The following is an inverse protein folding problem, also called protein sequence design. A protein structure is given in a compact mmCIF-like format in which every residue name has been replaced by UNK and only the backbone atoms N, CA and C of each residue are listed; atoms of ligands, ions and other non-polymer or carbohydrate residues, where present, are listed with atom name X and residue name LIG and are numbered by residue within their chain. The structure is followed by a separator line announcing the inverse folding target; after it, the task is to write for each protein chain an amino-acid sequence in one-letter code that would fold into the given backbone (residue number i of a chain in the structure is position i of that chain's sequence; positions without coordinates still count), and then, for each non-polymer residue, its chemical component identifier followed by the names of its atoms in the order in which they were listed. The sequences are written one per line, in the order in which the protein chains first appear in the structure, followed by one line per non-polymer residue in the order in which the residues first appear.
data_IF_579524826865
#
_entry.id   IF_579524826865
#
_cell.length_a   1.000
_cell.length_b   1.000
_cell.length_c   1.000
_cell.angle_alpha   90.00
_cell.angle_beta   90.00
_cell.angle_gamma   90.00
#
_symmetry.space_group_name_H-M   'P 1'
#
loop_
_entity.id
_entity.type
_entity.pdbx_description
1 polymer ?
#
# COMPACT_ATOMS: atom_id res chain seq x y z
N UNK A 1 -17.53 -19.22 37.52
CA UNK A 1 -18.51 -20.00 37.48
C UNK A 1 -17.60 -21.03 35.81
N UNK A 2 -17.56 -19.73 35.06
CA UNK A 2 -16.95 -21.09 33.72
C UNK A 2 -15.88 -21.20 33.41
N UNK A 3 -14.70 -20.12 34.10
CA UNK A 3 -13.37 -20.61 34.28
C UNK A 3 -13.07 -21.92 35.22
N UNK A 4 -14.05 -22.20 36.31
CA UNK A 4 -13.40 -23.40 37.31
C UNK A 4 -14.64 -24.78 36.52
N UNK A 5 -15.53 -24.70 35.69
CA UNK A 5 -16.14 -25.54 34.57
C UNK A 5 -15.13 -25.80 33.42
N UNK A 6 -14.55 -24.73 32.98
CA UNK A 6 -13.30 -25.15 31.72
C UNK A 6 -12.39 -26.06 32.23
N UNK A 7 -11.77 -25.66 33.76
CA UNK A 7 -10.65 -26.12 33.91
C UNK A 7 -11.32 -28.08 34.14
N UNK A 8 -12.45 -28.36 34.98
CA UNK A 8 -13.33 -29.12 35.13
C UNK A 8 -13.00 -30.70 33.42
N UNK A 9 -13.42 -29.46 32.58
CA UNK A 9 -13.42 -30.35 31.04
C UNK A 9 -12.27 -30.17 30.85
N UNK A 10 -11.34 -29.25 31.25
CA UNK A 10 -9.42 -29.94 30.61
C UNK A 10 -9.19 -30.74 31.17
N UNK A 11 -9.33 -30.83 32.21
CA UNK A 11 -8.69 -32.32 33.31
C UNK A 11 -9.95 -33.48 33.18
N UNK A 12 -10.76 -33.42 31.97
CA UNK A 12 -11.74 -34.61 31.88
C UNK A 12 -12.20 -35.16 33.63
N UNK A 13 -12.61 -34.35 34.44
CA UNK A 13 -13.28 -34.74 35.84
C UNK A 13 -14.57 -35.41 35.11
N UNK A 14 -14.87 -36.50 36.06
CA UNK A 14 -16.40 -36.91 35.86
C UNK A 14 -16.82 -36.87 36.97
N UNK A 15 -18.23 -37.45 37.06
CA UNK A 15 -18.96 -37.30 38.22
C UNK A 15 -18.91 -36.13 39.52
N UNK A 16 -18.98 -35.27 39.15
CA UNK A 16 -18.83 -33.59 40.36
C UNK A 16 -20.04 -33.34 39.94
N UNK A 17 -19.88 -32.83 41.18
CA UNK A 17 -21.21 -32.39 42.32
C UNK A 17 -21.25 -30.61 41.43
N UNK A 18 -21.86 -30.36 41.32
CA UNK A 18 -22.44 -28.57 40.14
C UNK A 18 -22.49 -27.46 41.77
N UNK A 19 -23.89 -28.30 42.66
CA UNK A 19 -24.27 -27.65 43.78
C UNK A 19 -23.24 -27.24 44.73
N UNK A 20 -22.42 -28.47 44.92
CA UNK A 20 -21.32 -28.18 45.90
C UNK A 20 -20.11 -27.55 45.44
N UNK A 21 -19.72 -26.86 44.09
CA UNK A 21 -18.67 -26.03 43.36
C UNK A 21 -19.28 -24.78 43.27
N UNK A 22 -20.86 -24.44 42.99
CA UNK A 22 -21.68 -23.21 42.88
C UNK A 22 -21.66 -22.47 44.71
N UNK A 23 -21.75 -23.63 45.73
CA UNK A 23 -21.74 -23.31 46.79
C UNK A 23 -20.50 -23.06 47.22
N UNK A 24 -19.40 -23.52 47.01
CA UNK A 24 -17.94 -23.18 47.42
C UNK A 24 -17.58 -21.80 46.71
N UNK A 25 -17.87 -21.56 45.68
CA UNK A 25 -17.47 -20.46 45.42
C UNK A 25 -18.06 -19.21 45.71
N UNK A 26 -19.40 -19.60 46.05
CA UNK A 26 -20.32 -18.43 47.28
C UNK A 26 -19.86 -18.28 48.28
N UNK A 27 -19.19 -19.44 49.20
CA UNK A 27 -18.91 -18.95 50.62
C UNK A 27 -17.73 -18.64 51.21
N UNK A 28 -16.74 -18.31 49.71
CA UNK A 28 -15.53 -18.61 49.69
C UNK A 28 -14.67 -19.67 50.40
N UNK A 29 -15.24 -21.12 50.64
CA UNK A 29 -14.92 -21.48 51.62
C UNK A 29 -13.27 -22.62 50.69
N UNK A 30 -12.53 -22.67 52.02
CA UNK A 30 -11.08 -22.96 51.14
C UNK A 30 -10.88 -24.45 50.82
N UNK A 31 -11.71 -25.80 50.97
CA UNK A 31 -11.75 -26.92 50.18
C UNK A 31 -13.13 -27.68 50.20
N UNK A 32 -13.47 -27.74 48.95
CA UNK A 32 -15.16 -28.44 49.23
C UNK A 32 -14.15 -29.60 47.93
N UNK A 33 -14.92 -31.32 48.55
CA UNK A 33 -14.71 -31.93 47.57
C UNK A 33 -15.97 -32.15 46.63
N UNK A 34 -15.69 -31.87 45.34
CA UNK A 34 -16.67 -31.63 44.22
C UNK A 34 -16.60 -33.21 43.52
N UNK A 35 -15.85 -34.10 43.47
CA UNK A 35 -15.86 -35.01 42.67
C UNK A 35 -15.27 -36.41 43.25
N UNK A 36 -15.89 -37.43 42.91
CA UNK A 36 -14.33 -38.24 43.43
C UNK A 36 -13.12 -38.62 43.14
N UNK A 37 -12.52 -39.42 43.76
CA UNK A 37 -11.01 -39.80 43.66
C UNK A 37 -11.08 -40.21 42.48
N UNK A 38 -10.19 -40.01 41.44
CA UNK A 38 -9.67 -40.31 40.21
C UNK A 38 -8.09 -39.68 39.86
N UNK A 39 -7.89 -40.77 38.56
CA UNK A 39 -6.28 -40.07 38.38
C UNK A 39 -6.43 -38.65 37.76
N UNK A 40 -5.09 -37.94 37.97
CA UNK A 40 -4.66 -36.67 37.55
C UNK A 40 -4.82 -36.60 36.49
N UNK A 41 -4.94 -36.05 35.42
CA UNK A 41 -4.75 -35.59 33.86
C UNK A 41 -4.05 -34.31 33.66
N UNK A 42 -2.26 -35.22 33.69
CA UNK A 42 -1.23 -33.56 33.63
C UNK A 42 -1.45 -33.14 32.57
N UNK A 43 -1.30 -31.25 31.85
CA UNK A 43 -1.37 -31.01 31.00
C UNK A 43 0.19 -30.03 30.75
N UNK A 44 0.97 -30.27 29.74
CA UNK A 44 1.84 -29.74 29.07
C UNK A 44 1.83 -28.52 29.05
N UNK A 45 2.45 -27.65 28.95
CA UNK A 45 3.07 -25.97 28.25
C UNK A 45 2.75 -25.91 26.58
N UNK A 46 1.26 -25.11 26.22
CA UNK A 46 1.47 -25.63 25.16
C UNK A 46 1.06 -23.69 24.42
N UNK A 47 1.47 -23.69 22.83
CA UNK A 47 1.93 -22.71 22.11
C UNK A 47 0.80 -22.49 21.09
N UNK A 48 0.33 -21.77 21.29
CA UNK A 48 -0.96 -21.32 20.26
C UNK A 48 -0.75 -19.68 19.39
N UNK A 49 -0.67 -20.21 18.05
CA UNK A 49 -0.23 -19.22 17.26
C UNK A 49 -1.16 -18.94 16.22
N UNK A 50 -1.88 -18.04 16.24
CA UNK A 50 -2.48 -17.19 15.57
C UNK A 50 -1.91 -16.25 14.44
N UNK A 51 -2.86 -16.67 13.31
CA UNK A 51 -2.46 -15.54 12.13
C UNK A 51 -3.99 -15.10 11.91
N UNK A 52 -3.35 -13.43 11.71
CA UNK A 52 -4.43 -12.39 11.38
C UNK A 52 -4.85 -13.37 9.74
N UNK A 53 -6.40 -12.63 9.39
CA UNK A 53 -7.17 -13.01 8.50
C UNK A 53 -6.52 -12.66 6.85
N UNK A 54 -5.43 -11.24 6.95
CA UNK A 54 -4.58 -10.62 5.96
C UNK A 54 -3.36 -11.85 6.25
N UNK A 55 -3.36 -12.27 6.86
CA UNK A 55 -2.08 -13.00 6.82
C UNK A 55 -0.44 -12.06 7.11
N UNK A 56 -1.13 -10.77 7.75
CA UNK A 56 -0.06 -9.83 7.87
C UNK A 56 0.44 -9.70 9.29
N UNK A 57 0.01 -10.50 10.00
CA UNK A 57 0.50 -10.47 11.37
C UNK A 57 0.57 -11.85 12.24
N UNK A 58 1.32 -12.10 13.34
CA UNK A 58 1.70 -13.47 13.62
C UNK A 58 1.50 -13.36 14.96
N UNK A 59 0.30 -13.94 15.81
CA UNK A 59 0.87 -13.95 17.19
C UNK A 59 1.05 -15.53 17.98
N UNK A 60 1.49 -15.29 18.73
CA UNK A 60 1.90 -16.33 19.48
C UNK A 60 0.79 -16.31 21.36
N UNK A 61 0.24 -17.45 21.55
CA UNK A 61 -0.08 -17.41 23.24
C UNK A 61 0.49 -18.68 23.51
N UNK A 62 1.36 -18.38 25.19
CA UNK A 62 2.15 -19.63 25.77
C UNK A 62 0.92 -19.83 26.98
N UNK A 63 0.25 -21.43 27.00
CA UNK A 63 -0.05 -21.22 28.32
C UNK A 63 0.33 -22.21 28.77
N UNK A 64 0.51 -21.84 30.67
CA UNK A 64 1.24 -22.49 31.74
C UNK A 64 0.68 -24.02 31.34
N UNK A 65 1.92 -25.15 31.92
CA UNK A 65 1.15 -26.41 32.34
C UNK A 65 0.60 -26.16 33.62
N UNK A 66 -0.06 -27.30 33.72
CA UNK A 66 -0.63 -27.83 34.43
C UNK A 66 0.02 -29.44 35.31
N UNK A 67 0.69 -29.52 36.10
CA UNK A 67 1.61 -30.67 36.63
C UNK A 67 1.92 -31.39 35.54
N UNK A 68 2.05 -30.65 34.03
CA UNK A 68 2.75 -31.33 33.13
C UNK A 68 4.43 -30.88 32.95
N UNK A 69 4.65 -30.94 31.66
CA UNK A 69 6.20 -30.43 31.48
C UNK A 69 6.48 -28.79 30.77
N UNK A 70 7.27 -28.23 31.21
CA UNK A 70 7.72 -27.16 30.27
C UNK A 70 7.78 -26.92 29.08
N UNK A 71 7.93 -26.70 27.86
CA UNK A 71 8.19 -26.77 26.80
C UNK A 71 10.00 -26.03 26.48
N UNK A 72 10.46 -26.47 26.09
CA UNK A 72 12.02 -26.14 25.55
C UNK A 72 11.75 -25.07 24.87
N UNK A 73 13.06 -24.21 24.78
CA UNK A 73 13.04 -22.79 23.53
C UNK A 73 13.26 -23.30 22.24
N UNK A 74 13.99 -24.51 21.97
CA UNK A 74 14.00 -25.09 20.61
C UNK A 74 12.65 -25.28 20.38
N UNK A 75 11.96 -26.24 20.91
CA UNK A 75 10.58 -26.72 20.72
C UNK A 75 9.67 -25.88 20.54
N UNK A 76 9.46 -24.89 21.34
CA UNK A 76 8.85 -23.39 21.33
C UNK A 76 9.21 -22.72 20.08
N UNK A 77 10.22 -22.44 19.65
CA UNK A 77 10.91 -21.41 18.29
C UNK A 77 10.63 -22.92 16.96
N UNK A 78 10.57 -23.50 16.96
CA UNK A 78 10.18 -24.88 15.92
C UNK A 78 8.65 -24.34 15.45
N UNK A 79 8.08 -24.69 16.69
CA UNK A 79 6.36 -24.59 16.52
C UNK A 79 5.84 -23.31 16.07
N UNK A 80 6.61 -22.06 16.03
CA UNK A 80 6.93 -20.81 15.76
C UNK A 80 6.92 -20.79 14.50
N UNK A 81 8.26 -21.69 14.15
CA UNK A 81 8.55 -21.18 12.66
C UNK A 81 7.82 -22.24 11.64
N UNK A 82 7.10 -23.47 11.97
CA UNK A 82 6.32 -24.10 11.11
C UNK A 82 5.13 -23.40 10.63
N UNK A 83 4.60 -22.32 11.66
CA UNK A 83 3.52 -21.22 10.70
C UNK A 83 3.93 -19.99 10.32
N UNK A 84 4.83 -19.64 11.00
CA UNK A 84 5.66 -17.95 10.65
C UNK A 84 6.71 -18.78 9.87
N UNK A 85 7.21 -17.99 8.66
CA UNK A 85 7.82 -17.90 7.83
C UNK A 85 8.94 -16.57 7.67
N UNK A 86 8.13 -15.61 7.90
CA UNK A 86 8.59 -14.42 7.28
C UNK A 86 9.12 -13.21 8.87
N UNK A 87 9.30 -12.08 9.00
CA UNK A 87 9.35 -10.98 9.61
C UNK A 87 9.21 -11.46 10.99
N UNK A 88 9.43 -12.66 12.02
CA UNK A 88 9.68 -12.67 12.77
C UNK A 88 10.80 -12.29 13.73
N UNK A 89 9.71 -11.79 15.43
CA UNK A 89 10.51 -10.70 16.17
C UNK A 89 11.27 -11.72 17.25
N UNK A 90 12.61 -12.38 16.76
CA UNK A 90 13.40 -12.91 17.79
C UNK A 90 13.39 -12.56 19.13
N UNK A 91 13.78 -11.46 19.73
CA UNK A 91 13.53 -10.69 20.60
C UNK A 91 12.81 -10.78 21.54
N UNK A 92 11.22 -10.44 20.87
CA UNK A 92 10.41 -10.77 21.68
C UNK A 92 9.80 -12.28 21.92
N UNK A 93 9.94 -13.32 21.10
CA UNK A 93 9.77 -14.25 21.30
C UNK A 93 10.96 -14.76 22.49
N UNK A 94 12.29 -14.24 22.72
CA UNK A 94 12.96 -14.71 23.86
C UNK A 94 12.30 -14.03 25.22
N UNK A 95 11.76 -13.10 24.76
CA UNK A 95 11.14 -12.19 26.12
C UNK A 95 10.32 -12.88 26.48
N UNK A 96 8.87 -13.70 25.86
CA UNK A 96 7.79 -13.91 25.97
C UNK A 96 8.40 -15.17 26.68
N UNK A 97 9.00 -16.38 26.14
CA UNK A 97 9.48 -17.46 27.11
C UNK A 97 10.89 -17.20 28.09
N UNK A 98 11.55 -16.17 28.25
CA UNK A 98 11.96 -16.51 29.60
C UNK A 98 11.19 -15.72 30.61
N UNK A 99 10.68 -14.86 30.62
CA UNK A 99 9.18 -13.71 31.39
C UNK A 99 8.40 -14.76 31.66
N UNK A 100 8.19 -16.36 31.12
CA UNK A 100 7.04 -16.80 30.76
C UNK A 100 5.56 -16.09 30.82
N UNK A 101 5.85 -15.35 29.57
CA UNK A 101 4.25 -14.62 29.52
C UNK A 101 3.70 -15.13 28.86
N UNK A 102 2.57 -15.69 30.46
CA UNK A 102 1.30 -16.73 30.28
C UNK A 102 0.14 -15.75 29.46
N UNK A 103 -0.52 -16.43 28.84
CA UNK A 103 -2.45 -16.45 28.62
C UNK A 103 -2.20 -14.60 28.13
N UNK A 104 -1.05 -14.44 27.36
CA UNK A 104 -1.15 -13.10 26.81
C UNK A 104 -0.40 -13.29 25.06
N UNK A 105 -1.82 -12.76 24.32
CA UNK A 105 -1.21 -13.13 23.04
C UNK A 105 -0.83 -11.58 22.42
N UNK A 106 0.81 -12.33 21.91
CA UNK A 106 1.85 -11.47 21.38
C UNK A 106 1.83 -11.34 20.11
N UNK A 107 2.25 -10.19 19.60
CA UNK A 107 2.54 -10.19 18.01
C UNK A 107 4.15 -10.22 17.82
N UNK A 108 3.97 -11.44 17.27
CA UNK A 108 5.78 -11.50 17.02
C UNK A 108 6.34 -12.14 15.89
N UNK A 109 5.34 -11.51 14.83
CA UNK A 109 5.80 -11.22 13.56
C UNK A 109 4.84 -9.93 12.50
N UNK A 110 5.68 -9.47 11.68
CA UNK A 110 5.01 -8.87 10.61
C UNK A 110 5.37 -9.36 9.27
N UNK A 111 3.98 -8.97 8.44
CA UNK A 111 4.44 -9.69 7.16
C UNK A 111 4.82 -8.01 6.29
N UNK A 112 5.54 -7.86 5.03
CA UNK A 112 5.83 -6.41 4.53
C UNK A 112 4.90 -6.51 3.51
N UNK A 113 3.36 -5.24 3.33
CA UNK A 113 2.68 -4.63 2.49
C UNK A 113 3.70 -4.54 1.13
N UNK A 114 2.82 -5.01 -0.04
CA UNK A 114 3.35 -4.35 -1.34
C UNK A 114 2.84 -2.85 -1.44
N UNK A 115 4.14 -2.63 -2.12
CA UNK A 115 4.00 -1.18 -2.76
C UNK A 115 3.98 -0.69 -3.95
N UNK A 116 2.92 -0.17 -4.61
CA UNK A 116 2.56 -0.16 -6.01
C UNK A 116 3.75 1.12 -6.52
N UNK A 117 3.70 1.01 -8.01
CA UNK A 117 4.45 1.46 -8.90
C UNK A 117 3.97 3.21 -8.86
N UNK A 118 5.04 3.85 -9.27
CA UNK A 118 4.35 5.29 -9.88
C UNK A 118 3.95 5.17 -11.04
N UNK A 119 2.99 5.84 -11.48
CA UNK A 119 2.72 6.15 -12.68
C UNK A 119 3.50 6.98 -13.72
N UNK A 120 3.80 6.92 -15.15
CA UNK A 120 4.55 7.23 -15.79
C UNK A 120 3.79 8.54 -16.19
N UNK A 121 4.20 9.60 -16.18
CA UNK A 121 3.94 11.30 -17.01
C UNK A 121 4.46 11.66 -17.77
N UNK A 122 4.01 12.72 -18.43
CA UNK A 122 4.82 13.21 -19.21
C UNK A 122 5.02 14.60 -18.77
N UNK A 123 6.69 15.77 -18.86
CA UNK A 123 7.16 16.04 -18.49
C UNK A 123 7.44 17.01 -19.61
N UNK A 124 6.56 18.48 -19.71
CA UNK A 124 6.42 19.36 -20.68
C UNK A 124 7.27 20.65 -20.79
N UNK A 125 8.38 20.36 -21.76
CA UNK A 125 9.04 21.77 -21.97
C UNK A 125 8.52 23.17 -22.38
N UNK A 126 7.57 23.43 -22.42
CA UNK A 126 6.68 24.48 -23.06
C UNK A 126 5.41 24.24 -22.08
N UNK A 127 4.61 26.23 -21.99
CA UNK A 127 3.35 26.05 -21.17
C UNK A 127 2.36 25.57 -21.90
N UNK A 128 1.70 24.58 -21.07
CA UNK A 128 0.36 23.84 -21.56
C UNK A 128 -0.44 24.64 -20.63
N UNK A 129 -0.64 25.58 -20.01
CA UNK A 129 -1.91 26.25 -19.59
C UNK A 129 -3.07 26.38 -19.61
N UNK A 130 -2.72 26.13 -21.02
CA UNK A 130 -3.91 26.73 -22.13
C UNK A 130 -5.32 26.01 -22.08
N UNK A 131 -4.86 24.65 -21.79
CA UNK A 131 -5.70 23.75 -21.42
C UNK A 131 -7.35 23.72 -20.26
N UNK A 132 -6.64 24.15 -19.49
CA UNK A 132 -7.44 24.99 -18.18
C UNK A 132 -7.30 25.59 -17.63
N UNK A 133 -7.97 26.78 -17.25
CA UNK A 133 -8.37 27.91 -16.46
C UNK A 133 -9.33 29.05 -17.06
N UNK A 134 -10.33 28.95 -17.52
CA UNK A 134 -10.88 30.26 -17.90
C UNK A 134 -10.66 31.37 -16.38
N UNK A 135 -9.36 32.31 -16.13
CA UNK A 135 -9.62 33.19 -14.63
C UNK A 135 -10.98 33.93 -14.75
N UNK A 136 -11.55 33.80 -14.04
CA UNK A 136 -13.31 34.29 -13.51
C UNK A 136 -12.91 35.48 -12.54
N UNK A 137 -13.55 36.64 -13.52
CA UNK A 137 -13.30 37.83 -12.93
C UNK A 137 -14.37 38.32 -11.30
N UNK A 138 -14.24 39.36 -10.99
CA UNK A 138 -15.13 39.21 -9.72
C UNK A 138 -16.52 39.86 -9.90
N UNK A 139 -16.78 40.52 -11.44
CA UNK A 139 -17.79 40.75 -11.82
C UNK A 139 -18.20 39.47 -12.86
N UNK A 140 -17.98 38.48 -12.86
CA UNK A 140 -18.47 37.08 -13.58
C UNK A 140 -17.97 36.91 -14.95
N UNK A 141 -17.24 37.79 -15.07
CA UNK A 141 -17.05 37.77 -16.79
C UNK A 141 -15.37 37.03 -16.86
N UNK A 142 -15.33 36.47 -18.18
CA UNK A 142 -14.00 35.55 -18.27
C UNK A 142 -13.26 36.86 -18.93
N UNK A 143 -12.11 36.92 -18.54
CA UNK A 143 -11.14 37.70 -18.59
C UNK A 143 -9.99 36.39 -19.96
N UNK A 144 -10.56 36.82 -20.64
CA UNK A 144 -9.84 36.52 -22.39
C UNK A 144 -8.30 36.86 -22.65
N UNK A 145 -8.03 37.97 -21.77
CA UNK A 145 -6.46 39.04 -22.38
C UNK A 145 -5.47 37.93 -21.64
N UNK A 146 -5.24 37.42 -21.01
CA UNK A 146 -3.57 36.44 -20.56
C UNK A 146 -3.41 35.40 -21.06
N UNK A 147 -4.29 34.58 -22.08
CA UNK A 147 -4.05 33.13 -22.64
C UNK A 147 -3.02 33.25 -24.01
N UNK A 148 -2.46 34.28 -24.50
CA UNK A 148 -1.83 34.06 -25.58
C UNK A 148 0.09 34.10 -25.46
N UNK A 149 0.20 32.96 -24.24
CA UNK A 149 1.72 33.03 -24.95
C UNK A 149 2.22 31.74 -25.77
N UNK A 150 3.00 32.52 -26.49
CA UNK A 150 3.30 32.22 -28.11
C UNK A 150 4.09 30.96 -27.55
N UNK A 151 4.19 30.00 -27.09
CA UNK A 151 5.52 28.77 -27.70
C UNK A 151 6.14 28.38 -28.54
N UNK A 152 6.90 29.49 -28.83
CA UNK A 152 7.99 29.67 -29.97
C UNK A 152 9.36 28.70 -29.18
N UNK A 153 9.23 27.58 -30.98
CA UNK A 153 10.50 26.41 -30.23
C UNK A 153 10.85 26.58 -31.67
N UNK A 154 12.41 26.68 -31.21
CA UNK A 154 13.14 26.06 -32.15
C UNK A 154 13.41 24.59 -33.09
N UNK A 155 13.98 24.31 -33.96
CA UNK A 155 13.88 22.88 -34.74
C UNK A 155 14.79 22.27 -34.13
N UNK A 156 15.03 21.11 -33.74
CA UNK A 156 15.76 20.30 -32.86
C UNK A 156 15.80 20.51 -31.08
N UNK A 157 14.53 21.62 -30.82
CA UNK A 157 14.53 21.42 -29.76
C UNK A 157 12.91 20.34 -28.81
N UNK A 158 13.59 20.33 -27.29
CA UNK A 158 13.14 19.50 -26.79
C UNK A 158 11.67 19.60 -26.39
N UNK A 159 10.47 19.09 -26.42
CA UNK A 159 9.14 19.57 -26.44
C UNK A 159 8.56 19.13 -25.55
N UNK A 160 8.69 17.50 -25.15
CA UNK A 160 8.33 17.09 -24.33
C UNK A 160 9.16 15.62 -23.98
N UNK A 161 9.27 15.19 -23.15
CA UNK A 161 9.84 14.04 -22.29
C UNK A 161 8.92 12.69 -21.30
N UNK A 162 8.62 11.81 -21.76
CA UNK A 162 8.12 10.06 -20.94
C UNK A 162 9.13 9.78 -20.10
N UNK A 163 8.34 10.05 -19.18
CA UNK A 163 8.82 9.77 -17.68
C UNK A 163 8.17 8.40 -17.38
N UNK A 164 8.97 7.01 -17.92
CA UNK A 164 8.36 6.25 -17.57
C UNK A 164 7.84 5.45 -16.25
N UNK A 165 6.97 4.56 -16.48
CA UNK A 165 5.84 4.09 -14.71
C UNK A 165 7.44 3.36 -14.15
N UNK A 166 7.18 3.51 -13.00
CA UNK A 166 8.23 2.77 -12.16
C UNK A 166 7.57 1.36 -11.89
N UNK A 167 7.92 0.01 -11.25
CA UNK A 167 7.90 -1.21 -10.88
C UNK A 167 7.06 -0.90 -9.59
N UNK A 168 6.53 -1.89 -8.42
CA UNK A 168 6.46 -1.66 -7.31
C UNK A 168 7.24 -2.57 -6.99
N UNK A 169 6.93 -2.83 -5.45
CA UNK A 169 7.90 -3.35 -4.82
C UNK A 169 6.46 -4.51 -3.75
N UNK A 170 7.08 -5.80 -4.31
CA UNK A 170 6.32 -7.12 -4.10
C UNK A 170 6.07 -7.68 -1.96
N UNK A 171 4.94 -7.46 -1.50
CA UNK A 171 4.94 -7.79 -0.47
C UNK A 171 4.85 -9.45 -0.51
N UNK A 172 5.51 -9.16 0.96
CA UNK A 172 5.63 -10.62 1.71
C UNK A 172 4.25 -11.08 2.74
N UNK A 173 3.76 -11.67 3.00
CA UNK A 173 2.95 -12.33 4.29
C UNK A 173 3.63 -12.78 5.29
N UNK A 174 3.19 -13.28 6.66
CA UNK A 174 3.82 -13.69 7.47
C UNK A 174 4.60 -15.47 7.30
N UNK A 175 3.37 -16.16 6.40
CA UNK A 175 3.39 -17.32 6.03
C UNK A 175 4.47 -17.77 4.99
N UNK A 176 4.97 -16.68 4.44
CA UNK A 176 5.89 -16.66 3.52
C UNK A 176 5.50 -16.69 1.99
N UNK A 177 4.08 -16.21 1.72
CA UNK A 177 3.58 -16.11 0.16
C UNK A 177 3.62 -14.56 0.07
N UNK A 178 3.91 -14.39 -1.48
CA UNK A 178 4.32 -13.35 -2.13
C UNK A 178 3.23 -12.52 -2.20
N UNK A 179 3.13 -11.42 -1.80
CA UNK A 179 1.50 -10.47 -3.13
C UNK A 179 2.37 -9.33 -3.25
N UNK A 180 1.70 -9.67 -4.85
CA UNK A 180 2.87 -9.24 -5.90
C UNK A 180 1.99 -7.69 -5.99
N UNK A 181 2.62 -6.82 -6.59
CA UNK A 181 2.50 -5.28 -6.34
C UNK A 181 2.25 -4.93 -7.67
N UNK A 182 1.42 -3.52 -7.83
CA UNK A 182 1.22 -3.42 -9.19
C UNK A 182 2.41 -2.38 -10.00
N UNK A 183 2.23 -2.85 -10.97
CA UNK A 183 2.77 -1.76 -11.93
C UNK A 183 2.07 -0.30 -12.13
N UNK A 184 2.98 1.05 -12.23
CA UNK A 184 2.51 2.22 -12.39
C UNK A 184 1.90 1.96 -13.98
N UNK A 185 1.18 3.10 -14.20
CA UNK A 185 0.51 2.71 -15.45
C UNK A 185 1.26 3.59 -16.69
N UNK A 186 1.97 3.14 -17.41
CA UNK A 186 2.55 3.92 -18.63
C UNK A 186 1.48 5.08 -19.82
N UNK A 187 2.47 5.80 -19.57
CA UNK A 187 2.63 6.72 -20.78
C UNK A 187 3.08 6.77 -21.87
N UNK A 188 2.42 7.27 -22.68
CA UNK A 188 2.60 7.67 -24.57
C UNK A 188 3.15 8.54 -25.03
N UNK A 189 3.87 9.23 -25.46
CA UNK A 189 3.89 10.72 -26.09
C UNK A 189 2.69 10.27 -27.22
N UNK A 190 2.52 11.46 -27.87
CA UNK A 190 1.62 11.20 -29.23
C UNK A 190 2.43 12.50 -29.69
N UNK A 191 2.38 12.65 -31.16
CA UNK A 191 3.33 13.52 -31.73
C UNK A 191 2.50 13.47 -32.98
N UNK A 192 2.37 14.63 -33.55
CA UNK A 192 1.54 15.53 -34.78
C UNK A 192 2.62 15.91 -35.79
N UNK A 193 2.18 16.49 -36.79
CA UNK A 193 2.82 17.31 -37.61
C UNK A 193 4.33 18.47 -37.38
N UNK A 194 5.11 18.40 -37.62
CA UNK A 194 6.30 19.39 -37.58
C UNK A 194 7.06 18.60 -36.16
N UNK A 195 7.09 17.48 -35.42
CA UNK A 195 7.28 16.94 -34.19
C UNK A 195 8.13 15.59 -34.52
N UNK A 196 9.04 15.31 -34.35
CA UNK A 196 9.87 13.80 -34.35
C UNK A 196 10.09 13.23 -32.72
N UNK A 197 9.44 11.60 -32.66
CA UNK A 197 10.03 11.32 -31.12
C UNK A 197 11.74 10.67 -31.57
N UNK A 198 12.00 10.59 -30.40
CA UNK A 198 13.75 9.88 -30.22
C UNK A 198 13.35 8.21 -30.30
N UNK A 199 14.33 7.62 -30.75
CA UNK A 199 13.95 6.13 -31.36
C UNK A 199 13.46 5.40 -30.25
N UNK A 200 13.98 5.75 -28.72
CA UNK A 200 13.58 4.87 -27.71
C UNK A 200 11.22 5.74 -27.86
N UNK A 201 11.66 6.79 -28.20
CA UNK A 201 9.80 7.29 -28.20
C UNK A 201 9.84 7.71 -26.97
N UNK A 202 10.61 8.28 -26.08
CA UNK A 202 10.80 9.21 -24.59
C UNK A 202 10.69 10.37 -24.93
N UNK A 203 11.02 11.23 -26.11
CA UNK A 203 11.56 12.43 -26.12
C UNK A 203 10.81 13.07 -27.21
N UNK A 204 10.26 14.14 -27.21
CA UNK A 204 9.63 14.52 -28.77
C UNK A 204 10.08 15.88 -29.23
N UNK A 205 10.54 16.21 -29.91
CA UNK A 205 11.45 17.34 -30.44
C UNK A 205 10.86 17.98 -31.76
N UNK A 206 10.91 19.64 -32.13
CA UNK A 206 10.20 20.00 -33.13
C UNK A 206 11.65 20.05 -34.69
N UNK A 207 10.51 19.84 -35.05
CA UNK A 207 11.73 19.25 -36.80
C UNK A 207 11.48 20.51 -37.53
N UNK A 208 11.02 21.95 -37.03
CA UNK A 208 10.87 23.15 -37.44
C UNK A 208 10.72 23.79 -36.84
N UNK A 209 11.16 25.57 -36.79
CA UNK A 209 10.90 26.59 -36.06
C UNK A 209 9.85 27.10 -36.27
N UNK A 210 8.83 27.24 -34.92
CA UNK A 210 7.68 27.79 -35.04
C UNK A 210 6.91 27.92 -33.72
N UNK A 211 5.55 27.64 -34.02
CA UNK A 211 4.55 27.87 -32.37
C UNK A 211 4.34 26.42 -32.51
N UNK A 212 4.92 25.47 -30.92
CA UNK A 212 3.89 24.71 -30.60
C UNK A 212 2.83 24.86 -29.56
N UNK A 213 1.71 23.53 -29.68
CA UNK A 213 0.78 23.07 -29.31
C UNK A 213 0.68 21.98 -29.11
N UNK A 214 -0.22 21.65 -27.73
CA UNK A 214 -0.50 20.29 -27.59
C UNK A 214 -2.10 20.00 -27.55
N UNK A 215 -2.58 19.30 -28.93
CA UNK A 215 -4.19 19.37 -29.65
C UNK A 215 -4.41 17.59 -28.43
N UNK A 216 -5.70 17.32 -28.24
CA UNK A 216 -6.14 16.63 -27.97
C UNK A 216 -4.94 15.38 -27.35
N UNK A 217 -3.89 15.63 -26.45
CA UNK A 217 -2.76 14.83 -25.99
C UNK A 217 -1.73 14.67 -27.39
N UNK A 218 -1.95 15.60 -28.17
CA UNK A 218 -0.70 15.25 -29.33
C UNK A 218 0.24 16.76 -29.77
N UNK A 219 1.34 16.19 -29.65
CA UNK A 219 2.60 17.85 -30.15
C UNK A 219 2.36 17.92 -31.23
N UNK A 220 1.98 19.46 -31.57
CA UNK A 220 2.13 19.69 -33.10
C UNK A 220 2.74 20.73 -33.14
N UNK A 221 3.99 21.27 -34.01
CA UNK A 221 4.64 22.41 -34.10
C UNK A 221 3.71 23.03 -36.15
N UNK A 222 3.70 24.46 -35.36
CA UNK A 222 3.15 25.05 -37.04
C UNK A 222 3.91 25.97 -37.12
N UNK A 223 4.64 26.03 -38.53
CA UNK A 223 5.38 27.18 -38.73
C UNK A 223 5.08 28.44 -39.14
N UNK A 224 5.88 29.08 -38.13
CA UNK A 224 5.70 30.37 -38.75
C UNK A 224 6.02 31.69 -39.27
N UNK A 225 5.84 31.91 -40.64
CA UNK A 225 6.50 32.28 -41.95
C UNK A 225 6.40 34.17 -40.94
N UNK A 226 7.80 34.38 -40.74
CA UNK A 226 7.71 35.72 -40.86
C UNK A 226 7.96 36.84 -42.27
N UNK A 227 6.79 37.14 -42.20
CA UNK A 227 6.75 38.37 -43.46
C UNK A 227 7.63 39.16 -43.43
N UNK A 228 9.03 39.14 -44.19
CA UNK A 228 9.91 39.61 -44.16
C UNK A 228 9.14 40.86 -44.90
N UNK A 229 8.33 41.89 -44.78
CA UNK A 229 8.30 42.98 -45.05
C UNK A 229 7.46 44.22 -44.43
N UNK A 230 8.24 45.07 -44.40
CA UNK A 230 7.57 46.53 -43.74
C UNK A 230 5.99 46.28 -43.23
N UNK A 231 6.40 46.25 -41.89
CA UNK A 231 4.46 46.52 -41.58
C UNK A 231 4.39 47.80 -41.84
N UNK A 232 3.90 48.20 -42.90
CA UNK A 232 3.00 49.52 -43.34
C UNK A 232 2.07 49.78 -42.35
N UNK A 233 1.92 51.04 -41.57
CA UNK A 233 0.56 51.46 -40.55
C UNK A 233 -0.67 51.72 -41.75
N UNK A 234 -0.53 51.60 -42.75
CA UNK A 234 -1.63 51.84 -43.65
C UNK A 234 -2.49 50.26 -43.80
N UNK A 235 -3.91 50.77 -44.22
CA UNK A 235 -5.09 49.36 -43.88
C UNK A 235 -4.64 48.33 -43.01
N UNK A 236 -5.57 48.37 -42.17
CA UNK A 236 -7.59 49.01 -41.86
C UNK A 236 -7.57 46.88 -41.94
N UNK A 237 -8.28 46.52 -41.34
CA UNK A 237 -9.62 45.63 -41.29
C UNK A 237 -9.65 44.54 -41.70
N UNK A 238 -8.93 43.38 -41.57
CA UNK A 238 -8.51 42.18 -42.15
C UNK A 238 -10.10 41.34 -41.31
N UNK A 239 -11.48 41.94 -42.18
CA UNK A 239 -12.77 40.88 -42.04
C UNK A 239 -12.14 39.46 -42.40
N UNK A 240 -12.52 38.16 -41.63
CA UNK A 240 -12.17 36.85 -41.98
C UNK A 240 -13.36 36.83 -42.71
N UNK A 241 -13.53 36.54 -44.29
CA UNK A 241 -14.18 36.17 -44.75
C UNK A 241 -13.90 34.53 -45.43
N UNK A 242 -14.30 33.28 -44.97
CA UNK A 242 -13.88 31.89 -45.58
C UNK A 242 -14.91 31.84 -46.63
N UNK A 243 -14.22 31.01 -47.94
CA UNK A 243 -15.05 30.71 -48.73
C UNK A 243 -14.24 29.31 -49.05
#
# INVERSE_FOLDING_TARGET
MSDVLEQINKKHIREYDLEAIVNAINDKSDFVRFAPKQEEILIDEEVLIDISEDKMFGYVTLLPPDGGRNIEFDEFINKVKEKIKYGLDYEKLKEIFENKLYNKKICIAQGKKPVAGKDGYIKWYFNIENICKPQILKDGSVDYRNLNIINNVKKGELLAERIPATNGEDGITVTGENIPSIKGKEVSLKVGKNVILSENGYAAYALKDGQVVCRNGKIVVYEVFEIAGNVDNSTGNISLMVQ
#
